data_IF_351785660118
#
_entry.id   IF_351785660118
#
_cell.length_a   1.000
_cell.length_b   1.000
_cell.length_c   1.000
_cell.angle_alpha   90.00
_cell.angle_beta   90.00
_cell.angle_gamma   90.00
#
_symmetry.space_group_name_H-M   'P 1'
#
loop_
_entity.id
_entity.type
_entity.pdbx_description
1 polymer ?
#
# COMPACT_ATOMS: atom_id res chain seq x y z
N UNK A 1 4.13 16.83 25.82
CA UNK A 1 5.11 18.28 24.79
C UNK A 1 5.76 17.63 23.61
N UNK A 2 5.56 17.41 22.77
CA UNK A 2 6.08 17.29 21.62
C UNK A 2 7.55 17.14 21.31
N UNK A 3 8.01 16.56 20.90
CA UNK A 3 9.77 16.70 21.00
C UNK A 3 10.37 16.34 19.27
N UNK A 4 10.54 17.48 18.83
CA UNK A 4 10.95 17.16 16.99
C UNK A 4 12.57 16.51 17.56
N UNK A 5 12.30 15.48 16.69
CA UNK A 5 13.96 14.94 16.16
C UNK A 5 14.50 15.29 14.89
N UNK A 6 15.87 15.88 15.74
CA UNK A 6 16.65 16.54 15.67
C UNK A 6 16.74 15.97 13.81
N UNK A 7 17.10 14.64 13.38
CA UNK A 7 17.07 14.23 12.28
C UNK A 7 16.09 14.40 11.41
N UNK A 8 14.76 14.27 12.03
CA UNK A 8 13.55 14.74 11.12
C UNK A 8 13.44 15.72 10.16
N UNK A 9 14.68 16.37 9.57
CA UNK A 9 14.21 17.41 8.87
C UNK A 9 14.13 17.16 7.42
N UNK A 10 13.18 17.53 6.52
CA UNK A 10 12.72 17.21 5.29
C UNK A 10 13.88 16.93 4.16
N UNK A 11 14.79 17.59 4.48
CA UNK A 11 16.12 16.96 3.44
C UNK A 11 16.11 15.78 3.41
N UNK A 12 16.11 15.31 4.06
CA UNK A 12 16.46 13.89 4.38
C UNK A 12 15.05 12.98 3.57
N UNK A 13 14.31 13.59 3.48
CA UNK A 13 13.21 12.64 2.91
C UNK A 13 12.49 13.23 1.89
N UNK A 14 13.59 14.40 0.97
CA UNK A 14 13.30 14.36 -0.45
C UNK A 14 14.48 13.50 -1.12
N UNK A 15 15.30 13.14 -0.35
CA UNK A 15 16.53 12.24 -1.17
C UNK A 15 16.14 10.85 -0.75
N UNK A 16 14.41 9.93 -0.88
CA UNK A 16 14.16 9.02 -0.46
C UNK A 16 14.62 7.66 -1.99
N UNK A 17 15.43 7.06 -2.17
CA UNK A 17 15.53 6.58 -3.03
C UNK A 17 14.68 5.03 -2.60
N UNK A 18 13.62 4.77 -3.74
CA UNK A 18 12.49 3.47 -3.81
C UNK A 18 13.78 2.36 -4.30
N UNK A 19 13.41 1.36 -3.13
CA UNK A 19 14.40 0.20 -3.32
C UNK A 19 13.61 -0.65 -2.72
N UNK A 20 13.83 -2.14 -2.50
CA UNK A 20 13.71 -3.20 -1.68
C UNK A 20 14.56 -2.86 -0.75
N UNK A 21 14.77 -2.50 0.80
CA UNK A 21 15.32 -2.39 1.70
C UNK A 21 15.41 -3.54 2.68
N UNK A 22 14.38 -4.47 2.13
CA UNK A 22 14.48 -5.55 3.28
C UNK A 22 15.34 -6.74 2.78
N UNK A 23 15.81 -7.98 4.01
CA UNK A 23 15.01 -8.02 4.76
C UNK A 23 15.40 -7.39 6.03
N UNK A 24 16.26 -6.11 6.27
CA UNK A 24 17.01 -5.46 7.57
C UNK A 24 15.75 -4.50 8.35
N UNK A 25 15.86 -4.27 9.75
CA UNK A 25 15.45 -3.24 9.78
C UNK A 25 14.90 -2.02 9.16
N UNK A 26 14.05 -1.83 9.67
CA UNK A 26 13.73 -0.67 8.42
C UNK A 26 12.79 0.60 8.44
N UNK A 27 13.10 2.28 8.72
CA UNK A 27 11.80 2.89 9.40
C UNK A 27 11.86 3.90 7.88
N UNK A 28 10.83 4.50 7.70
CA UNK A 28 10.53 5.32 6.84
C UNK A 28 9.73 6.23 6.51
N UNK A 29 9.29 7.39 5.68
CA UNK A 29 8.30 8.42 5.71
C UNK A 29 7.20 7.60 4.89
N UNK A 30 6.53 6.63 4.64
CA UNK A 30 5.72 6.60 3.55
C UNK A 30 4.91 7.46 3.18
N UNK A 31 4.64 8.40 3.67
CA UNK A 31 3.56 9.60 2.75
C UNK A 31 4.79 9.74 1.91
N UNK A 32 5.58 10.02 1.93
CA UNK A 32 7.04 11.14 1.30
C UNK A 32 7.15 9.89 0.14
N UNK A 33 7.72 8.89 0.50
CA UNK A 33 7.79 7.55 -0.21
C UNK A 33 6.51 7.38 -1.04
N UNK A 34 5.70 7.32 -0.83
CA UNK A 34 4.09 7.11 -2.16
C UNK A 34 4.12 8.66 -2.72
N UNK A 35 4.40 9.71 -2.46
CA UNK A 35 4.26 10.85 -3.22
C UNK A 35 5.71 10.72 -4.26
N UNK A 36 6.90 9.69 -4.07
CA UNK A 36 7.54 9.92 -5.13
C UNK A 36 8.05 8.64 -6.11
N UNK A 37 6.59 7.71 -5.70
CA UNK A 37 6.33 6.75 -6.65
C UNK A 37 5.62 7.12 -7.62
N UNK A 38 6.13 6.88 -8.84
CA UNK A 38 5.14 7.25 -10.13
C UNK A 38 4.94 5.89 -10.96
N UNK A 39 5.79 4.36 -10.02
CA UNK A 39 5.39 3.04 -10.73
C UNK A 39 4.29 2.79 -10.35
N UNK A 40 3.51 1.65 -11.32
CA UNK A 40 2.54 1.14 -11.38
C UNK A 40 2.31 0.34 -9.82
N UNK A 41 3.72 -0.32 -9.33
CA UNK A 41 4.18 -0.87 -8.44
C UNK A 41 5.70 -1.18 -7.81
N UNK A 42 6.21 -0.78 -7.02
CA UNK A 42 7.34 -0.56 -6.19
C UNK A 42 7.66 -1.15 -5.07
N UNK A 43 8.28 -2.45 -5.21
CA UNK A 43 8.59 -2.85 -3.47
C UNK A 43 9.37 -2.61 -2.89
N UNK A 44 9.14 -1.87 -1.70
CA UNK A 44 9.85 -1.16 -1.04
C UNK A 44 10.64 -2.09 0.03
N UNK A 45 9.84 -2.70 0.79
CA UNK A 45 10.95 -4.15 1.82
C UNK A 45 10.10 -5.34 1.42
N UNK A 46 11.04 -6.42 1.47
CA UNK A 46 10.61 -7.96 1.21
C UNK A 46 10.97 -8.55 2.92
N UNK A 47 10.88 -9.38 3.60
CA UNK A 47 10.88 -10.10 4.49
C UNK A 47 10.39 -11.47 4.83
N UNK A 48 10.54 -12.10 5.83
CA UNK A 48 9.84 -13.52 5.47
C UNK A 48 8.34 -13.50 5.97
N UNK A 49 8.05 -12.75 6.21
CA UNK A 49 6.63 -12.92 6.58
C UNK A 49 5.80 -11.75 5.61
N UNK A 50 6.31 -10.34 5.42
CA UNK A 50 5.98 -9.02 4.95
C UNK A 50 6.20 -9.01 3.94
N UNK A 51 5.65 -8.50 2.92
CA UNK A 51 6.05 -7.22 1.61
C UNK A 51 5.67 -5.96 1.85
N UNK A 52 6.13 -4.82 1.79
CA UNK A 52 5.77 -3.87 1.36
C UNK A 52 5.89 -3.18 0.11
N UNK A 53 4.91 -2.85 -0.12
CA UNK A 53 4.90 -2.09 -1.89
C UNK A 53 3.26 -1.17 -2.04
N UNK A 54 4.55 -0.29 -2.61
CA UNK A 54 4.10 1.34 -3.23
C UNK A 54 3.34 1.38 -4.56
N UNK A 55 2.41 1.45 -4.81
CA UNK A 55 1.26 1.40 -5.66
C UNK A 55 0.84 2.60 -5.85
N UNK A 56 1.08 3.15 -7.91
CA UNK A 56 0.39 4.35 -8.29
C UNK A 56 -0.77 3.72 -9.39
N UNK A 57 -1.60 4.12 -9.10
CA UNK A 57 -2.98 3.73 -10.12
C UNK A 57 -3.13 5.03 -10.48
N UNK A 58 -3.40 5.11 -12.12
CA UNK A 58 -4.12 6.03 -12.68
C UNK A 58 -5.65 6.20 -12.52
N UNK A 59 -6.34 7.47 -12.56
CA UNK A 59 -7.41 7.22 -12.62
C UNK A 59 -8.17 6.37 -13.98
N UNK A 60 -9.10 5.71 -13.01
CA UNK A 60 -9.26 5.21 -14.49
C UNK A 60 -9.17 3.55 -14.42
N UNK A 61 -8.09 3.30 -13.90
CA UNK A 61 -7.55 1.95 -14.31
C UNK A 61 -7.47 1.19 -12.56
N UNK A 62 -7.57 0.32 -12.27
CA UNK A 62 -7.32 -1.07 -11.02
C UNK A 62 -6.11 -1.70 -11.25
N UNK A 63 -6.12 -2.76 -10.35
CA UNK A 63 -5.27 -3.39 -10.11
C UNK A 63 -5.30 -4.93 -10.44
N UNK A 64 -6.14 -5.31 -11.17
CA UNK A 64 -6.77 -6.48 -11.25
C UNK A 64 -7.63 -7.45 -10.30
N UNK A 65 -8.35 -7.92 -11.02
CA UNK A 65 -8.98 -8.79 -9.61
C UNK A 65 -7.64 -10.46 -9.54
N UNK A 66 -7.63 -10.33 -8.08
CA UNK A 66 -7.06 -11.30 -7.55
C UNK A 66 -7.35 -12.09 -6.36
N UNK A 67 -6.64 -12.95 -6.14
CA UNK A 67 -6.70 -13.59 -4.86
C UNK A 67 -5.46 -14.35 -4.13
N UNK A 68 -5.35 -14.46 -3.19
CA UNK A 68 -4.36 -14.85 -2.31
C UNK A 68 -4.42 -15.91 -1.58
N UNK A 69 -4.67 -17.07 -1.21
CA UNK A 69 -5.01 -18.08 -0.91
C UNK A 69 -4.90 -18.04 0.38
N UNK A 70 -3.58 -17.82 0.48
CA UNK A 70 -2.57 -18.75 1.61
C UNK A 70 -1.92 -16.85 2.97
N UNK A 71 -2.55 -16.02 2.34
CA UNK A 71 -1.80 -14.79 3.16
C UNK A 71 -3.68 -13.72 3.10
N UNK A 72 -3.29 -12.91 4.41
CA UNK A 72 -4.20 -11.89 4.91
C UNK A 72 -3.25 -10.67 3.98
N UNK A 73 -4.12 -9.35 3.13
CA UNK A 73 -3.28 -8.27 2.93
C UNK A 73 -3.96 -7.43 3.28
N UNK A 74 -3.14 -6.30 3.82
CA UNK A 74 -3.42 -4.72 4.43
C UNK A 74 -3.14 -3.80 3.27
N UNK A 75 -4.13 -2.94 2.60
CA UNK A 75 -3.86 -2.21 2.01
C UNK A 75 -4.33 -0.60 2.38
N UNK A 76 -3.40 0.98 2.36
CA UNK A 76 -3.56 2.01 2.67
C UNK A 76 -4.02 2.87 1.93
N UNK A 77 -4.74 3.66 1.90
CA UNK A 77 -4.76 4.94 0.22
C UNK A 77 -4.21 6.04 0.92
N UNK A 78 -2.61 6.06 0.75
CA UNK A 78 -2.41 7.38 0.93
C UNK A 78 -2.82 8.56 0.49
N UNK A 79 -3.09 8.52 -0.79
CA UNK A 79 -3.63 9.81 -1.39
C UNK A 79 -4.66 9.14 -2.57
N UNK A 80 -5.87 9.81 -2.72
CA UNK A 80 -7.05 9.01 -3.97
C UNK A 80 -7.78 9.15 -3.53
N UNK A 81 -9.02 8.40 -4.31
CA UNK A 81 -10.18 7.32 -3.91
C UNK A 81 -10.02 6.57 -5.03
N UNK A 82 -11.10 5.64 -4.14
CA UNK A 82 -11.42 4.25 -4.95
C UNK A 82 -12.69 3.36 -4.52
N UNK A 83 -12.87 2.52 -5.03
CA UNK A 83 -14.00 1.49 -5.25
C UNK A 83 -13.33 0.31 -5.12
N UNK A 84 -13.43 -0.28 -3.80
CA UNK A 84 -12.66 -1.68 -3.00
C UNK A 84 -14.12 -2.87 -3.62
N UNK A 85 -13.48 -3.82 -3.99
CA UNK A 85 -14.83 -5.00 -4.20
C UNK A 85 -14.08 -6.20 -4.26
N UNK A 86 -15.04 -6.98 -3.12
CA UNK A 86 -14.41 -8.24 -2.58
C UNK A 86 -15.20 -9.22 -2.66
N UNK A 87 -15.25 -10.16 -2.16
CA UNK A 87 -16.06 -11.31 -2.29
C UNK A 87 -15.57 -12.99 -1.98
N UNK A 88 -16.28 -14.02 -2.26
CA UNK A 88 -15.56 -15.19 -2.19
C UNK A 88 -15.77 -15.88 -3.06
N UNK A 89 -16.16 -15.18 -4.46
CA UNK A 89 -15.97 -16.30 -5.84
C UNK A 89 -15.82 -14.92 -6.54
N UNK A 90 -15.33 -15.12 -7.93
CA UNK A 90 -14.43 -14.31 -9.02
C UNK A 90 -15.84 -13.61 -9.19
N UNK A 91 -17.07 -14.11 -9.13
CA UNK A 91 -18.00 -13.69 -10.21
C UNK A 91 -19.29 -12.78 -9.38
N UNK A 92 -18.56 -12.56 -7.75
CA UNK A 92 -19.79 -12.35 -6.64
C UNK A 92 -18.68 -11.42 -6.14
N UNK A 93 -18.63 -10.31 -6.41
CA UNK A 93 -17.77 -9.20 -5.55
C UNK A 93 -18.67 -8.50 -4.54
N UNK A 94 -19.79 -8.84 -3.94
CA UNK A 94 -20.89 -8.10 -3.19
C UNK A 94 -20.59 -7.40 -1.99
N UNK A 95 -19.13 -7.31 -1.40
CA UNK A 95 -18.90 -6.24 -0.71
C UNK A 95 -18.13 -5.00 -1.66
N UNK A 96 -18.63 -4.31 -1.61
CA UNK A 96 -18.34 -3.07 -1.90
C UNK A 96 -18.18 -2.06 -1.47
N UNK A 97 -17.13 -0.75 -1.16
CA UNK A 97 -16.86 -0.08 -0.16
C UNK A 97 -16.10 1.40 -1.04
N UNK A 98 -17.14 2.63 -1.11
CA UNK A 98 -15.32 3.68 -1.33
C UNK A 98 -14.92 3.97 -0.22
N UNK A 99 -13.57 4.45 -0.91
CA UNK A 99 -12.49 5.00 -0.24
C UNK A 99 -11.87 5.50 -0.82
N UNK A 100 -11.07 6.15 0.73
CA UNK A 100 -10.33 7.79 0.32
C UNK A 100 -9.12 7.92 1.19
N UNK A 101 -8.69 9.50 1.09
CA UNK A 101 -7.23 9.39 2.03
C UNK A 101 -7.51 8.65 3.10
N UNK A 102 -6.53 8.14 3.38
CA UNK A 102 -6.82 7.40 4.94
C UNK A 102 -7.18 6.32 5.29
N UNK A 103 -7.60 5.57 4.49
CA UNK A 103 -8.08 4.13 4.78
C UNK A 103 -7.97 3.03 4.55
N UNK A 104 -8.34 2.14 5.29
CA UNK A 104 -7.03 1.26 5.26
C UNK A 104 -8.38 -0.25 5.11
N UNK A 105 -7.89 -0.87 4.23
CA UNK A 105 -8.40 -2.24 3.78
C UNK A 105 -8.08 -3.60 4.12
N UNK A 106 -8.40 -4.27 4.78
CA UNK A 106 -8.01 -5.71 4.56
C UNK A 106 -8.83 -6.80 3.96
N UNK A 107 -7.77 -7.79 3.74
CA UNK A 107 -8.11 -8.49 2.54
C UNK A 107 -7.84 -9.72 3.48
N UNK A 108 -8.73 -10.29 3.88
CA UNK A 108 -8.56 -11.98 4.14
C UNK A 108 -7.79 -13.51 3.31
N UNK A 109 -7.41 -13.67 3.87
CA UNK A 109 -6.61 -14.70 2.65
C UNK A 109 -7.84 -15.53 2.04
N UNK A 110 -7.80 -15.58 0.79
CA UNK A 110 -8.84 -16.79 -0.06
C UNK A 110 -9.88 -15.61 -0.66
N UNK A 111 -10.13 -13.94 -0.29
CA UNK A 111 -10.88 -13.33 -0.56
C UNK A 111 -10.62 -12.83 -1.89
N UNK A 112 -11.54 -12.73 -3.17
CA UNK A 112 -11.70 -12.29 -4.55
C UNK A 112 -11.76 -11.12 -4.16
N UNK A 113 -10.64 -9.73 -4.46
CA UNK A 113 -10.62 -8.61 -4.86
C UNK A 113 -10.15 -7.63 -5.78
N UNK A 114 -10.40 -6.64 -6.06
CA UNK A 114 -9.80 -5.69 -7.15
C UNK A 114 -10.26 -4.13 -6.53
#
# INVERSE_FOLDING_TARGET
>A
MERRCPYADNSYTSNIVLNDYGPEPFVINIDKATNRNNSFRTVLWTGSHLQLTLMSINVGEDIGLENHSNLDQFIRIERGQGLVMMGSSRDNLSFQRRVFDGYAIIIPAGTWHN
#
